data_IF_687419675349
#
_entry.id   IF_687419675349
#
_cell.length_a   1.000
_cell.length_b   1.000
_cell.length_c   1.000
_cell.angle_alpha   90.00
_cell.angle_beta   90.00
_cell.angle_gamma   90.00
#
_symmetry.space_group_name_H-M   'P 1'
#
loop_
_entity.id
_entity.type
_entity.pdbx_description
1 polymer ?
#
# COMPACT_ATOMS: atom_id res chain seq x y z
N UNK A 1 -12.66 -13.52 -6.12
CA UNK A 1 -12.33 -14.06 -4.58
C UNK A 1 -12.35 -12.83 -4.07
N UNK A 2 -12.77 -12.49 -2.45
CA UNK A 2 -12.65 -12.10 -1.64
C UNK A 2 -11.27 -11.82 -1.22
N UNK A 3 -10.56 -10.49 -1.18
CA UNK A 3 -9.23 -10.29 -0.67
C UNK A 3 -9.46 -10.96 1.00
N UNK A 4 -10.00 -11.25 1.47
CA UNK A 4 -9.87 -11.53 2.75
C UNK A 4 -10.01 -13.54 3.07
N UNK A 5 -10.37 -13.64 1.48
CA UNK A 5 -9.91 -15.38 1.84
C UNK A 5 -8.39 -15.73 1.21
N UNK A 6 -7.65 -14.67 0.49
CA UNK A 6 -6.27 -14.73 0.31
C UNK A 6 -5.53 -14.51 0.99
N UNK A 7 -5.48 -13.12 2.40
CA UNK A 7 -5.39 -13.00 3.41
C UNK A 7 -5.54 -14.14 4.22
N UNK A 8 -6.75 -15.13 4.68
CA UNK A 8 -6.34 -16.27 5.31
C UNK A 8 -5.61 -17.53 4.77
N UNK A 9 -5.74 -17.08 3.98
CA UNK A 9 -4.29 -18.35 2.77
C UNK A 9 -2.99 -18.23 2.98
N UNK A 10 -2.06 -16.96 3.23
CA UNK A 10 -1.41 -15.79 2.56
C UNK A 10 -1.59 -15.01 3.88
N UNK A 11 -1.18 -15.35 5.33
CA UNK A 11 -1.47 -14.36 6.33
C UNK A 11 -0.02 -13.64 6.40
N UNK A 12 0.76 -13.75 5.61
CA UNK A 12 2.49 -12.97 5.69
C UNK A 12 2.10 -11.91 4.80
N UNK A 13 2.40 -10.44 5.50
CA UNK A 13 2.47 -9.28 4.51
C UNK A 13 4.37 -9.19 4.27
N UNK A 14 4.89 -9.10 3.11
CA UNK A 14 5.97 -8.38 3.24
C UNK A 14 6.31 -6.74 3.17
N UNK A 15 7.05 -6.27 4.54
CA UNK A 15 6.93 -4.97 4.38
C UNK A 15 8.39 -4.74 3.47
N UNK A 16 8.56 -3.87 2.59
CA UNK A 16 9.90 -3.27 2.12
C UNK A 16 10.05 -2.29 2.23
N UNK A 17 11.65 -1.87 2.14
CA UNK A 17 11.43 -0.27 3.01
C UNK A 17 13.25 0.20 1.79
N UNK A 18 13.71 -0.83 0.72
CA UNK A 18 14.21 -0.82 0.05
C UNK A 18 14.60 -1.73 -1.17
N UNK A 19 15.20 -1.68 -2.22
CA UNK A 19 15.41 -2.67 -3.34
C UNK A 19 16.21 -3.59 -2.86
N UNK A 20 16.80 -3.93 -1.90
CA UNK A 20 17.39 -5.40 -1.22
C UNK A 20 16.11 -6.18 -0.63
N UNK A 21 15.05 -5.52 0.21
CA UNK A 21 14.03 -6.17 1.03
C UNK A 21 12.74 -6.74 -0.44
N UNK A 22 13.05 -5.47 -1.38
CA UNK A 22 11.98 -5.90 -2.17
C UNK A 22 12.23 -6.87 -2.86
N UNK A 23 13.57 -7.30 -3.36
CA UNK A 23 14.33 -8.56 -4.04
C UNK A 23 13.48 -10.19 -3.20
N UNK A 24 13.97 -9.63 -2.13
CA UNK A 24 13.79 -10.59 -0.79
C UNK A 24 12.12 -11.41 -0.60
N UNK A 25 11.42 -10.18 -0.67
CA UNK A 25 9.97 -10.25 -1.00
C UNK A 25 9.47 -10.84 -2.34
N UNK A 26 10.30 -10.43 -3.38
CA UNK A 26 10.05 -10.89 -4.50
C UNK A 26 10.36 -12.84 -4.47
N UNK A 27 11.32 -12.83 -3.59
CA UNK A 27 11.53 -14.38 -4.19
C UNK A 27 11.18 -15.55 -2.76
N UNK A 28 10.70 -14.62 -1.73
CA UNK A 28 9.65 -15.67 -1.31
C UNK A 28 8.62 -15.94 -1.58
N UNK A 29 7.26 -16.97 -0.65
CA UNK A 29 6.16 -17.24 -0.56
C UNK A 29 5.02 -16.29 -0.51
N UNK A 30 5.60 -15.10 0.28
CA UNK A 30 4.85 -14.06 -0.17
C UNK A 30 3.77 -13.52 -1.01
N UNK A 31 2.76 -13.61 -0.44
CA UNK A 31 1.58 -13.22 -1.92
C UNK A 31 1.08 -11.77 -2.14
N UNK A 32 1.24 -11.02 -0.57
CA UNK A 32 1.20 -9.55 -0.70
C UNK A 32 2.47 -8.75 -0.34
N UNK A 33 3.03 -7.71 -0.86
CA UNK A 33 3.89 -6.84 -0.53
C UNK A 33 3.32 -5.40 -0.55
N UNK A 34 3.70 -4.71 0.74
CA UNK A 34 3.73 -3.40 1.36
C UNK A 34 5.01 -2.53 0.69
N UNK A 35 4.55 -1.91 0.39
CA UNK A 35 5.47 -0.76 -0.54
C UNK A 35 5.63 0.42 0.89
N UNK A 36 6.87 0.73 1.41
CA UNK A 36 7.13 1.96 2.34
C UNK A 36 8.71 2.88 1.80
N UNK A 37 8.68 2.85 1.10
CA UNK A 37 9.62 3.69 -0.17
C UNK A 37 9.46 3.52 -1.60
N UNK A 38 10.65 4.38 -2.23
CA UNK A 38 10.45 5.02 -3.50
C UNK A 38 9.71 6.55 -3.52
N UNK A 39 9.78 6.91 -4.78
CA UNK A 39 9.07 8.32 -5.28
C UNK A 39 8.02 8.22 -6.57
N UNK A 40 7.45 9.61 -6.66
CA UNK A 40 6.67 9.24 -7.96
C UNK A 40 7.46 8.91 -9.50
N UNK A 41 8.98 8.78 -9.32
CA UNK A 41 9.46 8.53 -10.47
C UNK A 41 9.90 7.11 -10.59
N UNK A 42 10.17 6.02 -9.07
CA UNK A 42 10.22 5.16 -9.43
C UNK A 42 9.48 3.91 -8.77
N UNK A 43 8.09 4.77 -8.35
CA UNK A 43 7.33 3.72 -8.25
C UNK A 43 6.54 2.70 -8.82
N UNK A 44 6.09 3.15 -10.18
CA UNK A 44 5.60 2.48 -10.97
C UNK A 44 6.37 1.34 -11.12
N UNK A 45 8.08 1.47 -11.88
CA UNK A 45 8.76 0.15 -11.92
C UNK A 45 8.73 -0.51 -10.14
N UNK A 46 8.31 -0.30 -9.65
CA UNK A 46 8.35 -1.02 -7.84
C UNK A 46 7.31 -1.70 -8.08
N UNK A 47 6.28 -1.10 -8.30
CA UNK A 47 5.22 -1.90 -8.51
C UNK A 47 5.16 -2.79 -9.60
N UNK A 48 5.54 -2.61 -10.99
CA UNK A 48 5.58 -3.50 -12.32
C UNK A 48 6.52 -4.86 -11.92
N UNK A 49 7.60 -4.77 -10.75
CA UNK A 49 8.20 -5.45 -10.14
C UNK A 49 7.62 -6.89 -9.48
N UNK A 50 7.06 -5.81 -8.49
CA UNK A 50 6.10 -6.77 -7.71
C UNK A 50 4.53 -7.56 -8.47
N UNK A 51 4.11 -6.98 -9.30
CA UNK A 51 3.25 -7.48 -10.52
C UNK A 51 3.85 -8.97 -11.52
N UNK A 52 5.01 -8.63 -11.93
CA UNK A 52 5.46 -9.48 -12.57
C UNK A 52 5.87 -10.44 -11.96
N UNK A 53 6.26 -10.64 -10.35
CA UNK A 53 6.24 -12.05 -9.89
C UNK A 53 4.73 -12.51 -9.42
N UNK A 54 3.92 -12.19 -9.85
CA UNK A 54 2.00 -12.82 -9.69
C UNK A 54 1.95 -12.10 -8.22
N UNK A 55 2.57 -11.04 -8.04
CA UNK A 55 2.00 -10.21 -6.47
C UNK A 55 1.18 -9.40 -5.93
N UNK A 56 0.62 -9.37 -5.10
CA UNK A 56 -0.39 -8.20 -5.14
C UNK A 56 0.80 -6.73 -4.36
N UNK A 57 0.20 -5.83 -4.92
CA UNK A 57 1.44 -4.62 -4.56
C UNK A 57 0.22 -3.40 -3.65
N UNK A 58 0.63 -3.02 -2.39
CA UNK A 58 0.52 -2.31 -1.87
C UNK A 58 1.22 -0.96 -1.64
N UNK A 59 0.87 0.16 -1.57
CA UNK A 59 1.70 1.31 -1.45
C UNK A 59 1.31 2.33 -0.16
N UNK A 60 2.36 2.43 0.42
CA UNK A 60 1.99 3.35 1.44
C UNK A 60 2.22 4.99 1.07
N UNK A 61 1.10 5.11 0.40
CA UNK A 61 1.08 6.61 -0.27
C UNK A 61 1.77 7.84 0.72
N UNK A 62 1.46 7.68 2.29
CA UNK A 62 2.02 8.72 3.34
C UNK A 62 3.44 8.30 3.05
N UNK A 63 4.22 7.57 2.80
CA UNK A 63 5.37 7.41 2.68
C UNK A 63 6.13 7.39 1.37
N UNK A 64 5.26 8.15 -0.03
CA UNK A 64 5.65 8.48 -1.18
C UNK A 64 6.26 9.73 -1.20
N UNK A 65 8.09 9.49 -1.99
CA UNK A 65 8.26 10.80 -1.72
C UNK A 65 8.20 11.77 -3.06
N UNK A 66 8.03 13.03 -3.40
CA UNK A 66 7.80 14.13 -4.03
C UNK A 66 5.99 13.87 -4.65
N UNK A 67 5.27 13.32 -3.65
CA UNK A 67 3.94 12.84 -3.49
C UNK A 67 3.46 14.31 -2.81
N UNK A 68 2.38 14.85 -3.03
CA UNK A 68 1.48 15.71 -2.16
C UNK A 68 0.54 15.15 -1.37
N UNK A 69 0.37 15.48 -0.26
CA UNK A 69 -0.90 14.47 0.79
C UNK A 69 -2.38 15.20 0.21
N UNK A 70 -2.29 15.32 -0.90
CA UNK A 70 -3.57 15.63 -1.39
C UNK A 70 -4.20 14.33 -2.13
N UNK A 71 -5.68 14.30 -2.29
CA UNK A 71 -6.57 13.09 -3.19
C UNK A 71 -5.74 13.04 -4.95
N UNK A 72 -5.67 13.78 -5.49
CA UNK A 72 -4.79 13.49 -6.54
C UNK A 72 -3.92 12.39 -6.93
N UNK A 73 -2.64 12.69 -5.59
CA UNK A 73 -1.77 11.41 -5.96
C UNK A 73 -2.68 9.93 -6.34
N UNK A 74 -3.56 9.87 -5.56
CA UNK A 74 -4.40 8.60 -5.78
C UNK A 74 -4.16 8.24 -7.17
N UNK A 75 -5.21 8.97 -8.10
CA UNK A 75 -5.32 9.35 -9.53
C UNK A 75 -4.23 9.03 -10.46
N UNK A 76 -2.80 9.99 -9.53
CA UNK A 76 -1.71 9.42 -10.16
C UNK A 76 -1.54 7.94 -10.35
N UNK A 77 -1.41 7.63 -8.77
CA UNK A 77 -0.96 5.68 -8.92
C UNK A 77 -1.94 5.19 -9.24
N UNK A 78 -3.21 5.71 -9.75
CA UNK A 78 -4.05 4.75 -10.57
C UNK A 78 -3.66 5.01 -11.90
N UNK A 79 -3.09 5.96 -12.65
CA UNK A 79 -2.81 6.21 -13.74
C UNK A 79 -1.32 5.06 -14.16
N UNK A 80 -0.37 5.75 -13.55
CA UNK A 80 0.84 4.81 -13.74
C UNK A 80 1.35 3.56 -13.02
N UNK A 81 0.24 3.43 -12.27
CA UNK A 81 0.79 2.18 -11.61
C UNK A 81 -0.37 0.81 -11.65
N UNK A 82 0.12 0.03 -11.58
CA UNK A 82 -0.76 -1.44 -11.07
C UNK A 82 -1.23 -1.92 -10.03
N UNK A 83 -1.29 -1.02 -9.08
CA UNK A 83 -1.17 -1.30 -7.57
C UNK A 83 -2.74 -1.76 -6.99
N UNK A 84 -2.59 -3.20 -6.33
CA UNK A 84 -3.77 -3.66 -5.74
C UNK A 84 -4.19 -2.82 -5.17
N UNK A 85 -3.69 -2.35 -3.94
CA UNK A 85 -4.25 -1.02 -2.80
C UNK A 85 -3.48 -0.19 -2.10
N UNK A 86 -3.83 0.85 -1.33
CA UNK A 86 -3.49 1.79 -1.29
C UNK A 86 -3.32 1.90 0.78
N UNK A 87 -2.81 2.30 1.69
CA UNK A 87 -1.86 2.19 2.82
C UNK A 87 -2.02 3.49 3.53
N UNK A 88 -2.78 4.25 4.06
CA UNK A 88 -2.44 5.83 4.83
C UNK A 88 -3.22 5.31 5.59
N UNK A 89 -2.40 6.61 6.77
CA UNK A 89 -2.99 7.47 8.13
C UNK A 89 -4.41 8.08 7.75
N UNK A 90 -4.95 8.68 7.01
CA UNK A 90 -5.40 9.74 6.21
C UNK A 90 -6.98 9.17 5.67
N UNK A 91 -7.90 9.54 6.39
CA UNK A 91 -9.34 8.57 5.58
C UNK A 91 -9.78 9.30 4.93
N UNK A 92 -9.56 10.75 4.14
CA UNK A 92 -9.84 11.09 3.00
C UNK A 92 -8.82 10.90 1.71
N UNK A 93 -7.89 10.37 2.03
CA UNK A 93 -6.79 9.56 1.24
C UNK A 93 -7.42 7.85 0.64
N UNK A 94 -8.12 7.39 1.37
CA UNK A 94 -8.94 6.18 1.51
C UNK A 94 -10.16 6.14 0.85
N UNK A 95 -10.75 7.26 1.34
CA UNK A 95 -11.85 7.66 0.70
C UNK A 95 -11.58 8.01 -0.85
N UNK A 96 -10.81 8.32 -1.32
CA UNK A 96 -10.34 8.93 -2.46
C UNK A 96 -9.47 7.64 -2.80
N UNK A 97 -8.88 6.87 -2.63
CA UNK A 97 -8.63 5.55 -2.79
C UNK A 97 -10.10 4.26 -3.35
N UNK A 98 -10.79 4.12 -2.69
CA UNK A 98 -12.14 3.47 -2.56
C UNK A 98 -12.88 4.46 -3.99
N UNK A 99 -12.81 5.37 -4.07
CA UNK A 99 -13.67 5.80 -5.58
C UNK A 99 -13.12 5.61 -6.84
N UNK A 100 -11.85 4.78 -6.64
CA UNK A 100 -10.64 4.59 -8.22
C UNK A 100 -10.67 2.92 -7.37
N UNK A 101 -11.08 2.36 -6.53
CA UNK A 101 -11.38 1.05 -6.83
C UNK A 101 -10.20 0.25 -5.90
N UNK A 102 -9.37 1.05 -5.34
CA UNK A 102 -8.54 0.27 -4.99
C UNK A 102 -8.94 -0.39 -3.79
N UNK A 103 -8.34 -1.75 -2.76
CA UNK A 103 -8.45 -1.67 -1.52
C UNK A 103 -7.44 -0.84 -0.55
N UNK A 104 -8.59 -0.46 0.53
CA UNK A 104 -7.99 0.47 1.50
C UNK A 104 -7.62 -0.27 2.66
N UNK A 105 -6.24 0.31 3.54
CA UNK A 105 -5.99 -0.02 4.40
C UNK A 105 -5.49 0.78 5.45
N UNK A 106 -6.43 1.78 6.56
CA UNK A 106 -6.12 2.37 7.07
C UNK A 106 -5.24 2.07 8.26
N UNK A 107 -3.85 2.74 8.44
CA UNK A 107 -2.97 2.78 9.01
C UNK A 107 -3.20 3.65 10.12
N UNK A 108 -3.46 3.13 11.85
CA UNK A 108 -3.48 3.73 12.75
C UNK A 108 -2.50 3.41 13.76
N UNK A 109 -1.55 4.64 14.32
CA UNK A 109 -0.89 5.07 15.61
C UNK A 109 -1.79 4.56 16.51
N UNK A 110 -1.77 3.55 17.16
CA UNK A 110 -2.13 3.29 18.88
C UNK A 110 -1.24 3.34 19.91
N UNK A 111 -0.88 4.54 20.25
CA UNK A 111 0.45 4.95 21.54
C UNK A 111 -0.06 4.61 22.60
N UNK A 112 -1.24 5.62 22.56
CA UNK A 112 -1.83 5.87 24.26
C UNK A 112 -3.48 5.38 24.31
N UNK A 113 -4.20 5.52 25.04
CA UNK A 113 -5.69 5.57 25.16
C UNK A 113 -6.12 6.64 24.68
N UNK A 114 -5.54 8.09 24.56
CA UNK A 114 -6.41 8.82 23.85
C UNK A 114 -6.20 8.70 21.93
N UNK A 115 -5.27 8.14 21.57
CA UNK A 115 -5.08 7.33 20.26
C UNK A 115 -6.33 6.83 20.17
N UNK A 116 -6.35 5.80 21.00
CA UNK A 116 -7.59 4.33 20.55
C UNK A 116 -8.88 5.18 20.56
N UNK A 117 -9.39 5.98 21.68
CA UNK A 117 -10.66 6.47 21.81
C UNK A 117 -10.81 7.50 20.55
N UNK A 118 -9.93 7.47 19.72
CA UNK A 118 -10.09 8.70 18.69
C UNK A 118 -10.33 7.75 16.96
N UNK A 119 -10.60 6.72 17.21
CA UNK A 119 -10.02 5.57 15.98
C UNK A 119 -11.86 5.59 15.61
N UNK A 120 -12.56 5.56 16.02
CA UNK A 120 -13.78 5.23 15.57
C UNK A 120 -15.20 7.24 15.49
N UNK A 121 -13.69 7.66 15.43
CA UNK A 121 -14.34 9.21 14.97
C UNK A 121 -13.75 9.74 13.67
#
# INVERSE_FOLDING_TARGET
MPLLHLLRQNPVIAAVKDNASLQLAIDSECQFISVLYGNICTISNIVKKIKNAGKYAFIHVDLLEGASNKEVVIQFLKLVTEADGIISTKASMLKAARAEVFFCIHHLFIVDSISFHNIDK
#
